data_IF_473708952878
#
_entry.id   IF_473708952878
#
_cell.length_a   1.000
_cell.length_b   1.000
_cell.length_c   1.000
_cell.angle_alpha   90.00
_cell.angle_beta   90.00
_cell.angle_gamma   90.00
#
_symmetry.space_group_name_H-M   'P 1'
#
loop_
_entity.id
_entity.type
_entity.pdbx_description
1 polymer ?
#
# COMPACT_ATOMS: atom_id res chain seq x y z
N UNK A 1 -3.31 -31.50 0.80
CA UNK A 1 -2.35 -30.37 0.57
C UNK A 1 -2.17 -29.93 -0.82
N UNK A 2 -2.20 -28.47 -0.61
CA UNK A 2 -2.07 -27.83 -1.97
C UNK A 2 -0.85 -28.59 -2.74
N UNK A 3 -0.84 -28.40 -3.99
CA UNK A 3 0.43 -28.55 -4.90
C UNK A 3 1.59 -26.80 -4.98
N UNK A 4 2.34 -27.56 -4.69
CA UNK A 4 4.15 -27.02 -4.76
C UNK A 4 4.24 -26.73 -5.86
N UNK A 5 4.79 -25.59 -6.62
CA UNK A 5 5.56 -25.39 -7.97
C UNK A 5 7.03 -24.69 -7.51
N UNK A 6 8.14 -26.04 -8.18
CA UNK A 6 9.77 -24.94 -7.81
C UNK A 6 9.95 -25.19 -9.01
N UNK A 7 11.04 -23.45 -8.99
CA UNK A 7 11.19 -22.69 -9.92
C UNK A 7 13.06 -22.89 -9.89
N UNK A 8 13.57 -22.63 -10.94
CA UNK A 8 15.36 -22.12 -10.85
C UNK A 8 15.00 -21.40 -12.29
N UNK A 9 15.62 -19.83 -12.09
CA UNK A 9 16.61 -19.09 -13.44
C UNK A 9 17.65 -18.62 -13.17
N UNK A 10 18.51 -18.51 -14.14
CA UNK A 10 19.95 -17.72 -13.83
C UNK A 10 19.66 -16.17 -13.65
N UNK A 11 20.46 -15.45 -12.69
CA UNK A 11 20.22 -14.18 -12.74
C UNK A 11 20.52 -12.96 -13.41
N UNK A 12 21.28 -13.98 -14.54
CA UNK A 12 21.59 -13.28 -15.86
C UNK A 12 20.74 -13.28 -17.22
N UNK A 13 19.57 -14.19 -16.94
CA UNK A 13 18.09 -14.39 -17.98
C UNK A 13 17.52 -13.01 -17.69
N UNK A 14 16.37 -12.95 -19.13
CA UNK A 14 15.74 -11.78 -18.89
C UNK A 14 15.07 -12.02 -17.94
N UNK A 15 14.30 -12.68 -17.63
CA UNK A 15 13.96 -13.41 -16.27
C UNK A 15 14.15 -13.06 -14.63
N UNK A 16 15.92 -13.42 -15.10
CA UNK A 16 16.58 -13.24 -13.41
C UNK A 16 16.70 -11.54 -13.27
N UNK A 17 16.99 -11.27 -14.68
CA UNK A 17 17.89 -9.56 -14.52
C UNK A 17 15.97 -8.54 -13.71
N UNK A 18 15.13 -9.23 -14.56
CA UNK A 18 13.74 -8.74 -13.71
C UNK A 18 13.48 -8.82 -12.70
N UNK A 19 13.49 -10.09 -12.10
CA UNK A 19 13.57 -10.32 -10.99
C UNK A 19 14.62 -9.75 -9.96
N UNK A 20 15.83 -9.47 -10.28
CA UNK A 20 16.80 -8.26 -9.52
C UNK A 20 16.52 -7.12 -9.54
N UNK A 21 15.79 -6.68 -10.31
CA UNK A 21 15.47 -5.52 -10.47
C UNK A 21 14.49 -5.22 -9.17
N UNK A 22 13.32 -5.75 -9.57
CA UNK A 22 12.04 -6.32 -8.35
C UNK A 22 12.85 -5.98 -7.17
N UNK A 23 13.73 -7.12 -6.77
CA UNK A 23 14.16 -7.21 -5.62
C UNK A 23 14.89 -6.06 -5.31
N UNK A 24 15.59 -5.28 -5.98
CA UNK A 24 16.30 -4.07 -5.33
C UNK A 24 15.35 -3.19 -5.04
N UNK A 25 13.72 -3.19 -5.77
CA UNK A 25 13.18 -2.24 -5.27
C UNK A 25 12.42 -2.16 -4.08
N UNK A 26 12.10 -3.66 -4.06
CA UNK A 26 11.40 -4.23 -2.68
C UNK A 26 12.48 -3.26 -1.28
N UNK A 27 13.88 -4.28 -1.35
CA UNK A 27 14.81 -3.75 -0.19
C UNK A 27 14.92 -2.34 -0.56
N UNK A 28 14.52 -1.14 -1.25
CA UNK A 28 14.84 -0.16 -1.39
C UNK A 28 13.58 0.55 -0.48
N UNK A 29 12.23 0.15 -0.74
CA UNK A 29 11.24 0.28 -0.19
C UNK A 29 10.98 0.13 1.25
N UNK A 30 11.29 -1.08 1.43
CA UNK A 30 11.41 -1.43 3.11
C UNK A 30 12.67 -0.88 3.94
N UNK A 31 13.78 -0.43 3.24
CA UNK A 31 14.43 0.18 4.03
C UNK A 31 14.05 1.44 4.15
N UNK A 32 13.23 2.07 3.12
CA UNK A 32 12.67 3.40 3.65
C UNK A 32 11.61 3.54 4.84
N UNK A 33 10.99 2.39 4.43
CA UNK A 33 9.76 1.89 5.84
C UNK A 33 10.60 1.94 7.18
N UNK A 34 11.26 1.00 7.39
CA UNK A 34 12.31 0.57 8.43
C UNK A 34 12.77 2.70 8.73
N UNK A 35 13.60 3.41 7.95
CA UNK A 35 13.83 4.51 8.02
C UNK A 35 12.83 5.41 8.40
N UNK A 36 11.66 5.72 7.81
CA UNK A 36 10.48 5.81 8.49
C UNK A 36 10.28 5.91 10.30
N UNK A 37 10.18 4.59 10.36
CA UNK A 37 9.93 4.08 11.94
C UNK A 37 11.19 4.50 12.91
N UNK A 38 12.43 4.75 12.00
CA UNK A 38 13.50 4.75 13.39
C UNK A 38 13.63 5.97 13.64
N UNK A 39 13.14 7.06 12.31
CA UNK A 39 13.02 8.37 12.13
C UNK A 39 11.70 8.51 13.27
N UNK A 40 10.61 8.36 13.90
CA UNK A 40 9.48 8.45 14.98
C UNK A 40 10.05 7.67 16.09
N UNK A 41 11.35 7.21 16.27
CA UNK A 41 11.18 6.68 17.46
C UNK A 41 10.32 5.34 17.75
N UNK A 42 9.98 4.43 16.54
CA UNK A 42 9.35 3.13 17.05
C UNK A 42 10.08 2.51 16.77
N UNK A 43 9.65 1.12 17.56
CA UNK A 43 10.95 0.00 17.22
C UNK A 43 10.70 -0.71 16.78
N UNK A 44 9.44 -1.08 15.92
CA UNK A 44 8.93 -1.50 14.55
C UNK A 44 8.02 -1.18 13.67
N UNK A 45 7.72 -1.29 12.57
CA UNK A 45 6.62 -0.95 11.71
C UNK A 45 6.18 -2.09 11.17
N UNK A 46 4.55 -2.20 10.41
CA UNK A 46 3.56 -3.04 10.46
C UNK A 46 3.31 -2.82 9.28
N UNK A 47 3.75 -3.65 8.13
CA UNK A 47 3.48 -3.37 6.23
C UNK A 47 2.02 -3.84 6.25
N UNK A 48 1.61 -2.84 4.99
CA UNK A 48 0.69 -3.40 4.71
C UNK A 48 0.83 -4.78 4.00
N UNK A 49 -0.79 -5.59 4.22
CA UNK A 49 -1.01 -6.75 3.95
C UNK A 49 -0.99 -7.07 2.49
N UNK A 50 -1.77 -5.86 1.80
CA UNK A 50 -1.76 -5.58 -0.16
C UNK A 50 -0.50 -5.42 -1.00
N UNK A 51 0.37 -5.09 -0.18
CA UNK A 51 1.94 -4.82 -0.63
C UNK A 51 2.95 -5.83 -0.45
N UNK A 52 3.47 -6.09 -1.49
CA UNK A 52 4.76 -7.09 -1.29
C UNK A 52 5.60 -6.75 -0.24
N UNK A 53 5.73 -5.58 -0.74
CA UNK A 53 7.49 -4.59 0.17
C UNK A 53 7.00 -3.15 0.35
N UNK A 54 7.54 -2.83 1.49
CA UNK A 54 7.40 -1.29 1.83
C UNK A 54 5.99 -0.52 2.10
N UNK A 55 5.93 0.76 2.23
CA UNK A 55 5.20 1.23 3.06
C UNK A 55 4.74 0.76 4.74
N UNK A 56 3.67 1.99 5.21
CA UNK A 56 3.49 1.90 6.66
C UNK A 56 2.15 1.95 7.20
N UNK A 57 2.09 0.54 7.62
CA UNK A 57 0.07 0.57 8.74
C UNK A 57 0.50 1.54 9.34
N UNK A 58 0.64 0.77 10.74
CA UNK A 58 0.80 0.90 11.85
C UNK A 58 2.60 0.86 12.26
N UNK A 59 2.93 1.59 13.79
CA UNK A 59 3.94 1.85 14.45
C UNK A 59 3.96 0.94 15.28
N UNK A 60 4.76 0.39 16.11
CA UNK A 60 4.87 -0.52 17.34
C UNK A 60 5.84 0.36 18.27
N UNK A 61 5.84 0.99 19.50
CA UNK A 61 6.76 1.58 20.61
C UNK A 61 6.97 0.83 21.75
N UNK A 62 8.18 0.62 21.98
CA UNK A 62 8.44 -0.22 22.97
C UNK A 62 8.16 0.90 24.58
N UNK A 63 7.48 1.67 24.02
CA UNK A 63 7.00 3.20 25.16
C UNK A 63 5.80 3.43 24.51
N UNK A 64 4.82 3.51 25.20
CA UNK A 64 3.52 4.37 25.00
C UNK A 64 3.89 5.67 24.45
N UNK A 65 3.51 6.10 22.89
CA UNK A 65 4.37 7.19 22.03
C UNK A 65 3.25 8.55 22.68
N UNK A 66 3.36 9.86 22.42
CA UNK A 66 2.44 10.98 22.58
C UNK A 66 1.21 11.02 21.61
N UNK A 67 0.15 10.64 22.99
CA UNK A 67 -1.28 10.81 22.19
C UNK A 67 -1.66 11.70 21.26
N UNK A 68 -0.82 13.22 21.64
CA UNK A 68 -1.51 14.03 20.39
C UNK A 68 -0.73 14.02 19.55
N UNK A 69 0.28 12.69 19.27
CA UNK A 69 0.63 12.68 17.86
C UNK A 69 0.05 11.57 16.89
N UNK A 70 0.15 10.38 18.05
CA UNK A 70 0.19 9.65 17.79
C UNK A 70 -1.50 8.36 17.80
N UNK A 71 -2.30 8.14 17.61
CA UNK A 71 -3.31 7.27 18.23
C UNK A 71 -3.35 5.84 17.91
N UNK A 72 -3.30 5.46 19.18
CA UNK A 72 -3.44 3.87 19.07
C UNK A 72 -4.58 3.41 18.17
N UNK A 73 -4.45 2.51 17.32
CA UNK A 73 -5.34 2.03 16.45
C UNK A 73 -6.39 0.51 16.75
N UNK A 74 -5.38 -0.30 17.47
CA UNK A 74 -5.28 -1.76 17.89
C UNK A 74 -4.57 -2.09 18.56
N UNK A 75 -5.13 -2.98 19.48
CA UNK A 75 -4.00 -4.41 20.13
C UNK A 75 -3.83 -5.76 19.52
N UNK A 76 -2.83 -6.17 18.99
CA UNK A 76 -2.89 -7.51 18.51
C UNK A 76 -3.12 -8.36 19.48
N UNK A 77 -3.66 -9.73 18.97
CA UNK A 77 -3.38 -10.54 20.15
C UNK A 77 -2.70 -10.76 20.85
N UNK A 78 -1.27 -10.67 20.44
CA UNK A 78 0.02 -11.05 21.05
C UNK A 78 -0.21 -9.70 22.14
N UNK A 79 -0.37 -8.89 21.98
CA UNK A 79 -0.68 -7.87 23.16
C UNK A 79 0.06 -6.69 22.91
N UNK A 80 0.40 -6.29 21.81
CA UNK A 80 1.10 -5.35 20.80
C UNK A 80 0.59 -4.52 20.48
N UNK A 81 0.62 -3.02 20.94
CA UNK A 81 0.02 -1.71 20.67
C UNK A 81 0.48 -1.29 19.39
N UNK A 82 -0.64 -0.80 18.33
CA UNK A 82 -0.17 -0.76 16.88
C UNK A 82 -0.83 0.45 16.65
N UNK A 83 0.23 1.49 16.52
CA UNK A 83 -0.24 3.13 16.59
C UNK A 83 -0.31 3.74 15.21
N UNK A 84 -0.57 4.94 14.90
CA UNK A 84 -0.98 5.19 13.19
C UNK A 84 -0.73 7.07 13.61
N UNK A 85 -0.27 7.71 12.91
CA UNK A 85 -0.15 9.38 12.99
C UNK A 85 -1.67 9.81 13.71
N UNK A 86 -2.14 10.60 14.57
CA UNK A 86 -3.06 11.47 14.89
C UNK A 86 -4.06 12.01 14.09
N UNK A 87 -3.62 11.69 13.08
CA UNK A 87 -4.30 12.47 11.44
C UNK A 87 -4.12 11.94 10.56
N UNK A 88 -4.95 11.50 9.44
CA UNK A 88 -5.29 11.36 8.50
C UNK A 88 -5.26 11.97 7.00
N UNK A 89 -4.27 11.85 5.93
CA UNK A 89 -5.18 12.60 4.74
C UNK A 89 -6.22 11.47 4.55
N UNK A 90 -7.17 11.68 4.60
CA UNK A 90 -8.64 11.31 3.91
C UNK A 90 -8.35 11.39 1.99
N UNK A 91 -8.36 10.28 1.52
CA UNK A 91 -8.73 10.37 0.01
C UNK A 91 -10.20 11.02 -0.25
N UNK A 92 -10.46 11.49 0.51
CA UNK A 92 -11.86 12.21 0.66
C UNK A 92 -11.58 13.67 0.01
N UNK A 93 -12.04 13.99 -0.87
CA UNK A 93 -11.96 15.34 -1.46
C UNK A 93 -13.64 16.33 -0.71
N UNK A 94 -12.96 17.37 -0.20
CA UNK A 94 -14.25 17.71 -0.41
C UNK A 94 -14.72 19.11 -1.61
N UNK A 95 -16.00 18.33 -1.90
CA UNK A 95 -16.57 18.80 -3.18
C UNK A 95 -17.07 20.33 -3.06
N UNK A 96 -16.88 20.89 -4.18
CA UNK A 96 -17.04 22.14 -3.82
C UNK A 96 -17.41 22.77 -5.82
N UNK A 97 -18.70 23.57 -5.46
CA UNK A 97 -19.03 24.31 -6.55
C UNK A 97 -18.75 25.47 -7.23
N UNK A 98 -18.47 26.15 -8.56
CA UNK A 98 -17.37 26.26 -8.82
C UNK A 98 -16.59 27.84 -7.86
N UNK A 99 -15.71 28.35 -8.36
CA UNK A 99 -14.50 29.03 -7.91
C UNK A 99 -14.64 29.92 -6.57
N UNK A 100 -15.73 30.18 -6.26
CA UNK A 100 -15.69 30.94 -4.94
C UNK A 100 -15.57 30.23 -3.74
N UNK A 101 -15.70 28.83 -3.53
CA UNK A 101 -15.50 28.51 -2.06
C UNK A 101 -13.90 28.63 -1.30
N UNK A 102 -13.99 29.29 -0.77
CA UNK A 102 -12.82 29.21 0.85
C UNK A 102 -13.29 28.66 1.60
N UNK A 103 -12.23 27.64 1.53
CA UNK A 103 -12.18 26.50 2.85
C UNK A 103 -11.42 27.41 3.70
N UNK A 104 -12.80 27.39 4.85
CA UNK A 104 -11.73 27.69 6.67
C UNK A 104 -11.28 26.10 6.82
N UNK A 105 -10.23 25.94 7.71
CA UNK A 105 -10.40 25.05 8.96
C UNK A 105 -11.77 24.80 9.54
N UNK A 106 -11.82 23.70 9.97
CA UNK A 106 -12.77 23.42 11.00
C UNK A 106 -11.76 22.95 12.10
N UNK A 107 -12.76 22.55 12.67
CA UNK A 107 -12.04 21.76 14.16
C UNK A 107 -11.03 20.26 14.03
N UNK A 108 -11.79 20.18 13.19
CA UNK A 108 -11.31 18.04 12.89
C UNK A 108 -10.67 18.13 11.30
N UNK A 109 -10.68 19.42 10.62
CA UNK A 109 -9.95 19.26 9.22
C UNK A 109 -9.49 20.74 8.78
N UNK A 110 -8.40 20.07 8.20
CA UNK A 110 -7.54 21.50 7.84
C UNK A 110 -7.58 20.88 5.97
N UNK A 111 -7.54 22.25 5.54
CA UNK A 111 -7.48 21.93 4.02
C UNK A 111 -6.66 22.44 3.37
N UNK A 112 -6.49 21.29 2.15
CA UNK A 112 -5.13 21.70 1.08
C UNK A 112 -5.70 22.93 0.30
N UNK A 113 -4.84 24.03 -0.14
CA UNK A 113 -5.08 24.85 -1.02
C UNK A 113 -4.94 24.50 -2.34
N UNK A 114 -5.08 23.33 -2.92
CA UNK A 114 -5.05 22.77 -3.76
C UNK A 114 -6.29 22.36 -4.37
N UNK A 115 -6.91 22.91 -5.53
CA UNK A 115 -8.50 22.49 -6.54
C UNK A 115 -7.92 21.41 -7.41
N UNK A 116 -8.18 20.44 -7.27
CA UNK A 116 -8.41 19.64 -8.16
C UNK A 116 -9.55 19.56 -9.11
N UNK A 117 -9.37 19.06 -10.81
CA UNK A 117 -10.38 19.00 -11.47
C UNK A 117 -10.75 17.85 -11.29
N UNK A 118 -12.30 17.54 -11.49
CA UNK A 118 -12.65 15.61 -11.90
C UNK A 118 -11.97 15.00 -12.65
N UNK A 119 -10.77 15.34 -13.74
CA UNK A 119 -10.12 14.89 -14.15
C UNK A 119 -9.13 14.03 -13.59
N UNK A 120 -8.38 14.69 -12.52
CA UNK A 120 -7.39 14.48 -11.67
C UNK A 120 -7.52 13.49 -10.87
N UNK A 121 -8.78 13.64 -10.26
CA UNK A 121 -9.19 12.83 -8.86
C UNK A 121 -10.25 11.90 -9.00
N UNK A 122 -11.24 11.70 -10.76
CA UNK A 122 -11.90 10.30 -11.05
C UNK A 122 -11.25 8.78 -10.81
N UNK A 123 -10.12 9.06 -10.84
CA UNK A 123 -9.51 7.17 -10.39
C UNK A 123 -8.94 7.10 -9.44
N UNK A 124 -9.40 7.83 -8.76
CA UNK A 124 -8.95 8.24 -6.87
C UNK A 124 -9.94 7.01 -5.70
N UNK A 125 -11.34 6.83 -6.53
CA UNK A 125 -12.40 6.16 -6.01
C UNK A 125 -13.01 5.07 -7.46
N UNK A 126 -13.62 4.23 -6.69
CA UNK A 126 -14.37 3.52 -7.51
C UNK A 126 -15.48 4.16 -7.72
N UNK A 127 -16.20 3.62 -8.41
CA UNK A 127 -17.45 3.75 -9.65
C UNK A 127 -19.18 4.25 -8.38
N UNK A 128 -18.65 2.96 -7.42
CA UNK A 128 -20.00 3.04 -6.56
C UNK A 128 -19.84 4.40 -5.27
N UNK A 129 -17.92 4.48 -4.94
CA UNK A 129 -18.16 5.49 -4.04
C UNK A 129 -17.99 7.06 -4.62
N UNK A 130 -18.01 7.15 -6.26
CA UNK A 130 -18.63 8.45 -6.88
C UNK A 130 -19.61 8.79 -6.79
N UNK A 131 -20.76 7.50 -6.90
CA UNK A 131 -21.89 7.42 -6.99
C UNK A 131 -22.29 8.04 -5.93
N UNK A 132 -22.18 7.40 -4.66
CA UNK A 132 -22.74 8.42 -3.33
C UNK A 132 -21.98 9.29 -3.02
N UNK A 133 -21.09 9.90 -3.48
CA UNK A 133 -20.42 11.15 -3.32
C UNK A 133 -21.43 12.10 -4.61
N UNK A 134 -21.87 11.82 -5.69
CA UNK A 134 -22.88 12.78 -6.62
C UNK A 134 -24.19 12.19 -6.19
N UNK A 135 -24.83 11.87 -5.14
CA UNK A 135 -25.91 11.53 -4.68
C UNK A 135 -26.84 10.41 -5.55
N UNK A 136 -26.25 10.10 -6.41
CA UNK A 136 -26.67 8.78 -7.78
C UNK A 136 -27.18 7.57 -7.28
N UNK A 137 -28.10 7.10 -7.84
CA UNK A 137 -28.05 5.23 -7.52
C UNK A 137 -27.71 5.08 -8.63
N UNK A 138 -26.99 3.44 -8.33
CA UNK A 138 -26.26 2.76 -9.67
C UNK A 138 -27.54 1.94 -10.13
N UNK A 139 -27.90 2.16 -11.44
CA UNK A 139 -28.95 1.36 -12.14
C UNK A 139 -28.28 0.06 -12.74
N UNK A 140 -27.32 -0.37 -12.31
CA UNK A 140 -26.06 -1.84 -13.43
C UNK A 140 -25.78 -1.65 -14.69
N UNK A 141 -26.01 -0.81 -15.69
CA UNK A 141 -25.28 0.03 -16.54
C UNK A 141 -24.14 0.68 -16.26
N UNK A 142 -23.01 0.23 -16.01
CA UNK A 142 -22.02 0.59 -15.94
C UNK A 142 -21.81 1.66 -17.35
N UNK A 143 -21.55 2.03 -17.91
CA UNK A 143 -21.06 2.88 -18.98
C UNK A 143 -22.40 4.56 -19.04
N UNK A 144 -23.79 3.81 -18.86
CA UNK A 144 -24.52 5.04 -18.41
C UNK A 144 -24.66 5.48 -16.98
N UNK A 145 -23.72 5.02 -15.53
CA UNK A 145 -23.63 5.01 -14.43
C UNK A 145 -22.46 5.56 -14.83
N UNK A 146 -21.25 5.80 -15.59
CA UNK A 146 -20.08 6.42 -15.46
C UNK A 146 -20.39 7.94 -16.22
N UNK A 147 -21.19 7.88 -17.44
CA UNK A 147 -21.53 8.86 -18.07
C UNK A 147 -22.39 9.83 -17.06
N UNK A 148 -23.26 9.94 -16.43
CA UNK A 148 -24.15 10.20 -15.30
C UNK A 148 -23.21 10.69 -14.35
N UNK A 149 -21.94 10.20 -13.76
CA UNK A 149 -21.36 10.65 -12.15
C UNK A 149 -20.21 11.50 -13.09
N UNK A 150 -19.69 11.46 -14.55
CA UNK A 150 -18.94 12.16 -15.10
C UNK A 150 -19.40 13.69 -15.26
N UNK A 151 -21.04 13.71 -15.86
CA UNK A 151 -21.64 14.74 -16.21
C UNK A 151 -21.52 15.74 -14.89
N UNK A 152 -22.31 14.68 -13.70
CA UNK A 152 -22.58 15.75 -12.73
C UNK A 152 -21.31 16.23 -11.81
N UNK A 153 -19.91 15.66 -11.95
CA UNK A 153 -19.27 15.91 -11.21
C UNK A 153 -17.93 16.60 -11.56
N UNK A 154 -18.38 16.30 -13.29
CA UNK A 154 -17.01 17.73 -14.28
C UNK A 154 -16.93 18.76 -13.87
N UNK A 155 -17.65 19.97 -13.18
CA UNK A 155 -18.06 20.90 -13.25
C UNK A 155 -17.83 21.13 -12.08
N UNK A 156 -17.17 20.25 -10.76
CA UNK A 156 -16.52 20.50 -9.52
C UNK A 156 -15.35 20.56 -9.10
N UNK A 157 -14.90 21.16 -8.26
CA UNK A 157 -13.42 21.06 -8.06
C UNK A 157 -13.49 20.17 -6.48
N UNK A 158 -12.55 19.74 -6.64
CA UNK A 158 -12.16 18.49 -5.36
C UNK A 158 -11.16 19.33 -4.67
N UNK A 159 -11.26 19.43 -3.13
CA UNK A 159 -10.14 20.18 -2.46
C UNK A 159 -9.94 18.94 -1.12
N UNK A 160 -8.53 18.37 -1.25
CA UNK A 160 -8.33 17.52 -0.26
C UNK A 160 -8.39 18.19 0.91
N UNK A 161 -8.65 17.31 2.06
CA UNK A 161 -8.23 17.98 3.40
C UNK A 161 -7.89 16.88 4.24
N UNK A 162 -6.91 17.49 5.38
CA UNK A 162 -6.31 16.29 6.34
C UNK A 162 -7.20 16.47 7.42
N UNK A 163 -8.08 15.17 7.79
CA UNK A 163 -8.88 15.14 8.71
C UNK A 163 -7.87 14.96 10.63
N UNK A 164 -7.71 15.15 11.85
CA UNK A 164 -7.64 14.98 12.87
C UNK A 164 -8.66 13.72 13.60
N UNK A 165 -7.84 13.67 14.54
CA UNK A 165 -8.47 12.27 15.35
C UNK A 165 -8.23 13.21 17.12
N UNK A 166 -9.80 13.29 17.88
CA UNK A 166 -9.11 13.92 18.94
C UNK A 166 -10.35 14.79 19.54
N UNK A 167 -10.40 14.84 20.81
CA UNK A 167 -11.41 15.81 21.26
C UNK A 167 -11.12 17.52 21.97
N UNK A 168 -9.71 17.86 21.47
CA UNK A 168 -9.37 18.79 22.12
C UNK A 168 -8.37 19.71 21.62
N UNK A 169 -8.52 19.33 20.07
CA UNK A 169 -7.70 20.17 19.10
C UNK A 169 -7.95 21.07 18.22
N UNK A 170 -8.83 22.67 19.05
CA UNK A 170 -9.14 23.62 18.37
C UNK A 170 -8.21 24.03 17.60
N UNK A 171 -8.03 23.58 16.27
CA UNK A 171 -7.37 23.89 15.31
C UNK A 171 -7.62 25.46 14.65
N UNK A 172 -6.80 26.71 16.01
CA UNK A 172 -6.80 28.45 15.01
C UNK A 172 -5.81 28.22 13.97
N UNK A 173 -6.45 27.98 12.76
CA UNK A 173 -5.33 28.11 11.74
C UNK A 173 -3.85 28.89 11.56
N UNK A 174 -4.01 30.07 12.93
CA UNK A 174 -2.99 30.98 13.41
C UNK A 174 -1.56 30.18 13.93
N UNK A 175 -2.56 29.13 14.69
CA UNK A 175 -1.42 28.58 16.01
C UNK A 175 -1.73 26.51 15.80
N UNK A 176 -1.06 26.39 14.78
CA UNK A 176 -1.03 25.13 15.12
C UNK A 176 -0.37 24.09 16.14
N UNK A 177 -0.48 23.61 16.89
CA UNK A 177 -0.07 23.28 17.95
C UNK A 177 1.60 21.97 17.75
N UNK A 178 2.86 22.10 18.32
CA UNK A 178 4.03 21.34 18.07
C UNK A 178 3.55 20.18 17.57
N UNK A 179 2.79 18.92 18.24
CA UNK A 179 2.32 17.89 18.32
C UNK A 179 1.00 17.91 16.56
N UNK A 180 0.93 18.58 16.94
CA UNK A 180 -0.25 18.43 15.65
C UNK A 180 0.66 18.05 14.07
N UNK A 181 1.76 19.90 14.22
CA UNK A 181 2.66 19.28 13.01
C UNK A 181 3.50 18.28 13.26
N UNK A 182 3.97 17.46 13.66
CA UNK A 182 4.56 16.32 14.22
C UNK A 182 3.54 14.93 13.84
N UNK A 183 2.17 14.83 14.51
CA UNK A 183 1.72 14.21 13.40
C UNK A 183 1.15 14.34 11.84
N UNK A 184 1.28 15.61 11.39
CA UNK A 184 0.83 15.98 10.01
C UNK A 184 2.48 15.57 8.85
N UNK A 185 3.56 15.81 9.85
CA UNK A 185 4.89 15.84 9.45
C UNK A 185 4.88 13.66 9.11
N UNK A 186 4.31 13.05 10.16
CA UNK A 186 4.55 11.62 10.16
C UNK A 186 3.35 11.12 8.88
N UNK A 187 2.00 11.54 8.82
CA UNK A 187 1.35 11.36 8.11
C UNK A 187 1.72 11.56 6.49
N UNK A 188 2.04 12.88 6.17
CA UNK A 188 2.51 13.08 5.24
C UNK A 188 3.84 12.07 4.57
N UNK A 189 4.84 12.13 5.61
CA UNK A 189 6.08 11.13 5.09
C UNK A 189 5.68 9.77 5.12
N UNK A 190 4.51 9.36 5.74
CA UNK A 190 3.80 7.99 5.96
C UNK A 190 3.17 7.62 4.20
N UNK A 191 2.56 8.72 3.68
CA UNK A 191 1.83 8.75 2.46
C UNK A 191 2.92 8.45 1.09
N UNK A 192 4.18 8.96 1.26
CA UNK A 192 5.33 9.05 0.41
C UNK A 192 6.06 8.14 0.43
N UNK A 193 5.83 6.86 1.43
CA UNK A 193 6.72 5.52 1.09
C UNK A 193 6.32 5.39 -0.12
N UNK A 194 7.66 4.21 -0.88
CA UNK A 194 7.34 3.47 -1.72
C UNK A 194 6.54 2.09 -1.07
N UNK A 195 5.76 1.73 -2.16
CA UNK A 195 5.49 0.30 -1.84
C UNK A 195 5.26 -0.48 -3.36
N UNK A 196 5.68 -1.75 -3.09
CA UNK A 196 6.01 -2.40 -4.23
C UNK A 196 4.50 -3.44 -4.56
N UNK A 197 4.02 -3.50 -5.10
CA UNK A 197 2.80 -4.26 -5.71
C UNK A 197 3.02 -5.82 -5.99
N UNK A 198 2.61 -6.72 -5.75
CA UNK A 198 2.79 -8.34 -5.86
C UNK A 198 2.56 -8.68 -6.77
N UNK A 199 1.51 -7.88 -7.61
CA UNK A 199 1.13 -7.96 -9.03
C UNK A 199 2.54 -7.69 -9.92
N UNK A 200 2.72 -7.51 -9.59
CA UNK A 200 4.29 -6.90 -10.66
C UNK A 200 5.40 -7.98 -10.66
N UNK A 201 5.06 -8.94 -9.24
CA UNK A 201 6.29 -10.33 -9.75
C UNK A 201 5.08 -11.21 -10.03
N UNK A 202 3.83 -11.17 -10.35
CA UNK A 202 3.00 -12.34 -10.97
C UNK A 202 2.78 -12.26 -12.10
N UNK A 203 3.00 -10.65 -12.69
CA UNK A 203 2.84 -10.16 -13.93
C UNK A 203 4.69 -11.23 -14.72
N UNK A 204 5.60 -10.68 -13.94
CA UNK A 204 7.00 -11.07 -13.94
C UNK A 204 7.07 -12.76 -14.02
N UNK A 205 6.34 -13.06 -13.81
CA UNK A 205 6.35 -14.72 -13.52
C UNK A 205 5.25 -15.47 -14.36
N UNK A 206 4.46 -14.59 -14.95
CA UNK A 206 3.27 -15.17 -15.96
C UNK A 206 3.04 -16.10 -15.21
N UNK A 207 2.37 -16.06 -13.85
CA UNK A 207 1.73 -16.44 -13.28
C UNK A 207 0.16 -16.77 -13.64
N UNK A 208 -0.11 -17.91 -14.54
CA UNK A 208 -1.84 -17.81 -14.82
C UNK A 208 -2.51 -18.73 -13.86
N UNK A 209 -3.30 -17.69 -13.26
CA UNK A 209 -4.51 -18.11 -12.19
C UNK A 209 -6.05 -18.65 -13.02
N UNK A 210 -5.83 -20.10 -13.09
CA UNK A 210 -6.85 -20.91 -13.69
C UNK A 210 -8.18 -20.45 -12.85
N UNK A 211 -8.83 -19.35 -13.10
CA UNK A 211 -9.82 -18.83 -12.46
C UNK A 211 -10.84 -18.57 -13.53
N UNK A 212 -12.42 -18.58 -13.53
CA UNK A 212 -12.75 -17.77 -14.72
C UNK A 212 -12.95 -16.45 -14.45
N UNK A 213 -12.71 -15.59 -15.63
CA UNK A 213 -12.61 -14.01 -16.24
C UNK A 213 -13.35 -13.06 -15.04
N UNK A 214 -14.57 -13.97 -14.43
CA UNK A 214 -15.38 -13.19 -13.14
C UNK A 214 -14.57 -13.17 -11.93
N UNK A 215 -13.58 -14.08 -11.74
CA UNK A 215 -13.28 -14.61 -10.39
C UNK A 215 -11.82 -14.25 -10.35
N UNK A 216 -11.13 -13.45 -11.24
CA UNK A 216 -9.66 -14.05 -11.58
C UNK A 216 -8.99 -12.50 -10.58
N UNK A 217 -10.20 -11.18 -10.35
CA UNK A 217 -9.93 -9.82 -9.60
C UNK A 217 -10.19 -10.49 -8.12
N UNK A 218 -10.68 -11.66 -7.27
CA UNK A 218 -10.91 -11.86 -6.44
C UNK A 218 -10.17 -13.01 -6.00
N UNK A 219 -9.66 -13.75 -6.78
CA UNK A 219 -8.83 -15.20 -6.34
C UNK A 219 -6.84 -14.28 -6.59
N UNK A 220 -6.75 -13.32 -7.40
CA UNK A 220 -5.34 -13.08 -7.23
C UNK A 220 -5.09 -12.43 -6.10
N UNK A 221 -5.84 -12.29 -4.91
CA UNK A 221 -5.98 -11.65 -3.47
C UNK A 221 -5.39 -12.80 -2.56
N UNK A 222 -6.45 -13.46 -2.90
CA UNK A 222 -6.15 -15.18 -1.95
C UNK A 222 -4.65 -15.98 -2.32
N UNK A 223 -4.30 -15.50 -3.06
CA UNK A 223 -3.12 -16.27 -3.81
C UNK A 223 -1.93 -16.07 -3.01
N UNK A 224 -1.29 -16.97 -2.10
CA UNK A 224 0.09 -16.60 -1.82
C UNK A 224 1.24 -16.11 -2.22
N UNK A 225 1.60 -15.32 -2.56
CA UNK A 225 2.59 -14.66 -2.75
C UNK A 225 3.97 -15.33 -3.08
N UNK A 226 4.54 -15.34 -4.18
CA UNK A 226 5.98 -16.55 -4.46
C UNK A 226 6.72 -16.09 -3.61
N UNK A 227 7.26 -16.82 -3.04
CA UNK A 227 9.00 -17.14 -2.22
C UNK A 227 9.67 -17.07 -3.26
N UNK A 228 10.60 -16.32 -3.24
CA UNK A 228 11.90 -16.20 -4.05
C UNK A 228 13.34 -15.59 -3.35
N UNK A 229 14.27 -15.65 -3.89
CA UNK A 229 15.48 -15.55 -3.13
C UNK A 229 16.51 -15.89 -4.45
N UNK A 230 17.85 -14.99 -4.22
CA UNK A 230 19.28 -15.36 -5.11
C UNK A 230 20.57 -16.22 -3.88
N UNK A 231 20.70 -17.13 -4.83
CA UNK A 231 21.89 -17.80 -4.36
C UNK A 231 22.57 -17.99 -5.17
N UNK A 232 24.03 -17.60 -4.89
CA UNK A 232 24.99 -17.70 -5.88
C UNK A 232 24.45 -16.56 -7.33
N UNK A 233 24.65 -17.55 -8.59
CA UNK A 233 24.18 -16.86 -9.61
C UNK A 233 22.62 -17.37 -10.02
N UNK A 234 22.26 -18.23 -9.19
CA UNK A 234 20.51 -18.15 -9.15
C UNK A 234 19.99 -18.33 -8.64
N UNK A 235 18.29 -17.20 -9.33
CA UNK A 235 17.18 -17.52 -8.18
C UNK A 235 16.34 -18.78 -8.46
N UNK A 236 16.11 -18.80 -6.81
CA UNK A 236 15.23 -19.97 -7.03
C UNK A 236 13.98 -19.19 -6.11
N UNK A 237 12.83 -20.05 -6.60
CA UNK A 237 11.06 -19.39 -6.63
C UNK A 237 10.46 -20.96 -6.15
N UNK A 238 9.40 -20.17 -5.35
CA UNK A 238 8.40 -21.47 -4.76
C UNK A 238 7.18 -20.28 -5.07
N UNK A 239 6.24 -21.04 -5.68
CA UNK A 239 4.59 -20.68 -5.82
C UNK A 239 3.39 -21.94 -5.95
N UNK A 240 2.67 -21.84 -5.51
CA UNK A 240 1.43 -22.24 -5.10
C UNK A 240 0.86 -22.33 -6.35
N UNK A 241 1.08 -21.93 -7.59
CA UNK A 241 0.70 -21.69 -8.80
C UNK A 241 1.75 -21.88 -10.13
N UNK A 242 1.18 -22.62 -11.60
CA UNK A 242 2.23 -22.68 -12.27
C UNK A 242 2.45 -21.24 -13.17
N UNK A 243 4.43 -21.40 -12.84
CA UNK A 243 4.60 -19.65 -13.39
C UNK A 243 5.36 -20.61 -14.99
N UNK A 244 4.73 -20.00 -16.08
CA UNK A 244 5.12 -20.22 -17.33
C UNK A 244 6.17 -18.87 -17.73
N UNK A 245 6.49 -18.27 -17.35
CA UNK A 245 7.45 -17.34 -17.77
C UNK A 245 8.86 -17.94 -18.33
N UNK A 246 9.42 -17.76 -19.72
CA UNK A 246 10.40 -18.27 -20.47
C UNK A 246 11.65 -18.07 -19.30
N UNK A 247 12.53 -19.04 -19.62
CA UNK A 247 13.75 -19.59 -19.30
C UNK A 247 13.45 -19.88 -17.64
N UNK A 248 12.86 -20.22 -16.84
CA UNK A 248 12.43 -20.90 -15.40
C UNK A 248 12.51 -22.71 -15.91
N UNK A 249 13.70 -23.15 -15.15
CA UNK A 249 13.37 -24.42 -15.06
C UNK A 249 12.62 -24.85 -13.97
N UNK A 250 11.95 -25.92 -14.57
CA UNK A 250 11.28 -26.31 -13.10
C UNK A 250 12.21 -27.06 -12.21
N UNK A 251 12.54 -27.70 -10.79
CA UNK A 251 12.91 -28.00 -9.90
C UNK A 251 12.37 -28.72 -8.76
N UNK A 252 12.83 -29.00 -7.66
CA UNK A 252 12.15 -29.78 -6.36
C UNK A 252 12.39 -29.02 -5.76
N UNK A 253 11.21 -29.61 -3.92
CA UNK A 253 11.78 -29.11 -3.27
C UNK A 253 12.94 -29.04 -2.02
N UNK A 254 13.58 -30.38 -2.44
CA UNK A 254 14.59 -30.36 -1.60
C UNK A 254 15.71 -29.64 -2.38
N UNK A 255 16.15 -29.43 -3.61
CA UNK A 255 16.92 -28.37 -3.71
C UNK A 255 16.62 -27.15 -3.44
N UNK A 256 15.36 -26.44 -3.12
CA UNK A 256 14.84 -25.22 -3.04
C UNK A 256 15.32 -24.96 -1.64
N UNK A 257 14.95 -26.34 -0.73
CA UNK A 257 14.55 -25.84 0.90
C UNK A 257 16.60 -25.97 1.14
N UNK A 258 17.35 -26.79 0.25
CA UNK A 258 18.49 -26.78 0.23
C UNK A 258 19.36 -25.58 0.23
N UNK A 259 19.21 -24.89 -0.62
CA UNK A 259 19.95 -23.47 -1.06
C UNK A 259 19.12 -22.47 -0.40
N UNK A 260 18.01 -22.53 -0.17
CA UNK A 260 17.34 -21.34 0.71
C UNK A 260 17.98 -21.23 2.27
N UNK A 261 18.37 -22.59 2.75
CA UNK A 261 19.41 -22.64 3.88
C UNK A 261 20.49 -21.98 4.11
N UNK A 262 21.01 -21.89 2.64
CA UNK A 262 22.50 -21.63 2.70
C UNK A 262 22.12 -20.03 2.29
N UNK A 263 21.46 -19.26 1.91
CA UNK A 263 21.21 -18.03 1.04
C UNK A 263 20.91 -17.32 2.52
N UNK A 264 20.10 -18.13 3.50
CA UNK A 264 20.11 -17.23 5.36
C UNK A 264 21.03 -17.45 5.54
N UNK A 265 22.33 -18.55 5.65
CA UNK A 265 23.73 -18.39 6.34
C UNK A 265 24.27 -17.37 5.82
N UNK A 266 24.30 -17.14 4.37
CA UNK A 266 24.94 -15.71 3.32
C UNK A 266 24.43 -14.50 4.15
N UNK A 267 23.36 -14.37 4.14
CA UNK A 267 22.73 -13.03 3.93
C UNK A 267 22.27 -12.60 5.83
N UNK A 268 22.87 -13.36 6.87
CA UNK A 268 22.65 -13.11 8.04
C UNK A 268 21.18 -13.26 8.82
N UNK A 269 20.41 -14.26 7.68
CA UNK A 269 19.16 -14.70 8.56
C UNK A 269 17.98 -13.74 8.25
N UNK A 270 18.40 -13.13 7.75
CA UNK A 270 16.62 -11.98 7.19
C UNK A 270 15.78 -12.91 6.16
N UNK A 271 14.63 -13.56 6.33
CA UNK A 271 13.80 -13.91 5.60
C UNK A 271 13.04 -12.61 4.67
N UNK A 272 12.75 -12.50 3.63
CA UNK A 272 11.36 -11.91 3.02
C UNK A 272 10.06 -12.99 3.32
#
# INVERSE_FOLDING_TARGET
>A
MAEMYYYVCKKTSVVGRRLCSFFKKALRADERAENYAKKFAASSYVQPSQFFAGGVDFLEFDKAPDPAVWRKRITTPDGIDEYEPNCMVRSDFLVVDGENFTPYDTWNRTYLPARFPWTLVRGKKSMKEWAAVAGCVLIKDKEKDACLIDELLSGKFFIPYLEYFGEEVVVNAKRVPQSLRKAIRAEKERQRLPVVDAQELFLLLDMQLDVPDDAKKASQLSVETPIFFLQGDNFYIRSRVPCKADELQATNMAEFNYRKRFAQIESGGKEN
#
